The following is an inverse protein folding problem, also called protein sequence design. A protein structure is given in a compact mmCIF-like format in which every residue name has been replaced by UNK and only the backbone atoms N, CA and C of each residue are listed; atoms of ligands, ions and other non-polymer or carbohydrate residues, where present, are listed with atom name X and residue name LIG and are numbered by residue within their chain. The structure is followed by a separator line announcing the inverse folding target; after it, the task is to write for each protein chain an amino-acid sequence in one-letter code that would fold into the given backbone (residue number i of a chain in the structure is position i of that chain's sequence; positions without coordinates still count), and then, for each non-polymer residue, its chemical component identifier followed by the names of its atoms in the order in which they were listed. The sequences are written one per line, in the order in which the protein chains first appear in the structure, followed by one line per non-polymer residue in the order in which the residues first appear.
data_IF_499300772863
#
_entry.id   IF_499300772863
#
_cell.length_a   1.000
_cell.length_b   1.000
_cell.length_c   1.000
_cell.angle_alpha   90.00
_cell.angle_beta   90.00
_cell.angle_gamma   90.00
#
_symmetry.space_group_name_H-M   'P 1'
#
loop_
_entity.id
_entity.type
_entity.pdbx_description
1 polymer ?
#
# COMPACT_ATOMS: atom_id res chain seq x y z
N UNK A 1 -29.28 10.86 3.86
CA UNK A 1 -28.32 11.51 3.67
C UNK A 1 -26.84 10.65 3.92
N UNK A 2 -27.18 9.30 4.65
CA UNK A 2 -26.07 8.53 5.15
C UNK A 2 -26.19 7.14 3.90
N UNK A 3 -26.94 6.92 3.30
CA UNK A 3 -27.02 6.04 2.35
C UNK A 3 -26.53 6.52 0.77
N UNK A 4 -26.84 7.59 0.76
CA UNK A 4 -25.86 8.03 -0.68
C UNK A 4 -24.55 8.47 -0.25
N UNK A 5 -24.04 8.56 0.47
CA UNK A 5 -22.85 8.58 1.07
C UNK A 5 -21.86 7.39 0.50
N UNK A 6 -22.54 6.32 1.05
CA UNK A 6 -22.19 4.72 1.07
C UNK A 6 -22.13 4.25 -0.51
N UNK A 7 -23.16 4.99 -1.19
CA UNK A 7 -23.76 4.28 -2.75
C UNK A 7 -22.83 5.02 -3.83
N UNK A 8 -22.78 6.40 -3.58
CA UNK A 8 -22.45 7.33 -4.59
C UNK A 8 -21.06 7.80 -4.41
N UNK A 9 -20.50 7.54 -2.99
CA UNK A 9 -19.09 8.16 -2.49
C UNK A 9 -19.11 9.49 -2.77
N UNK A 10 -20.49 10.17 -1.94
CA UNK A 10 -20.26 11.78 -2.11
C UNK A 10 -19.80 12.32 -0.99
N UNK A 11 -18.54 12.95 -1.19
CA UNK A 11 -17.80 13.44 -0.17
C UNK A 11 -17.47 15.26 -0.86
N UNK A 12 -18.31 16.09 -0.27
CA UNK A 12 -18.26 17.09 -0.62
C UNK A 12 -16.52 18.14 -0.05
N UNK A 13 -15.97 18.87 -0.88
CA UNK A 13 -14.76 19.35 -0.71
C UNK A 13 -15.14 20.86 0.23
N UNK A 14 -14.56 21.10 1.11
CA UNK A 14 -14.59 22.27 1.91
C UNK A 14 -14.42 23.92 1.19
N UNK A 15 -14.48 24.68 1.48
CA UNK A 15 -14.14 26.03 0.49
C UNK A 15 -12.58 26.27 0.49
N UNK A 16 -12.03 26.19 1.29
CA UNK A 16 -10.66 26.21 1.52
C UNK A 16 -9.62 25.64 0.51
N UNK A 17 -9.95 24.16 0.38
CA UNK A 17 -9.50 23.12 -0.17
C UNK A 17 -9.87 23.26 -1.83
N UNK A 18 -10.83 23.69 -2.09
CA UNK A 18 -10.88 24.23 -3.24
C UNK A 18 -10.11 24.94 -3.80
N UNK A 19 -10.11 26.25 -3.10
CA UNK A 19 -9.27 27.56 -3.71
C UNK A 19 -8.02 27.25 -3.51
N UNK A 20 -7.46 26.20 -2.62
CA UNK A 20 -5.97 25.65 -2.49
C UNK A 20 -6.18 24.93 -4.09
N UNK A 21 -6.79 24.17 -4.64
CA UNK A 21 -6.81 23.05 -5.53
C UNK A 21 -6.88 23.91 -7.19
N UNK A 22 -7.91 24.49 -6.96
CA UNK A 22 -7.68 26.58 -7.97
C UNK A 22 -6.80 26.63 -8.02
N UNK A 23 -5.61 26.98 -6.92
CA UNK A 23 -4.61 27.95 -6.63
C UNK A 23 -3.34 27.07 -7.62
N UNK A 24 -3.16 25.84 -7.87
CA UNK A 24 -2.63 24.93 -8.06
C UNK A 24 -2.84 24.62 -10.08
N UNK A 25 -3.46 25.07 -10.78
CA UNK A 25 -4.20 25.73 -12.41
C UNK A 25 -2.91 26.22 -12.88
N UNK A 26 -2.18 25.90 -13.96
CA UNK A 26 -1.44 26.51 -14.50
C UNK A 26 -1.77 26.33 -16.11
N UNK A 27 -2.57 25.70 -16.49
CA UNK A 27 -3.06 25.62 -18.16
C UNK A 27 -4.46 25.09 -17.91
N UNK A 28 -4.91 26.41 -17.60
CA UNK A 28 -6.82 27.07 -17.33
C UNK A 28 -7.69 27.34 -18.77
N UNK A 29 -7.04 26.54 -19.57
CA UNK A 29 -8.34 26.98 -21.10
C UNK A 29 -8.87 26.17 -20.97
N UNK A 30 -8.62 24.99 -21.16
CA UNK A 30 -10.18 23.99 -21.25
C UNK A 30 -10.22 22.87 -20.11
N UNK A 31 -11.02 23.18 -18.89
CA UNK A 31 -11.54 22.91 -17.91
C UNK A 31 -12.51 21.70 -17.61
N UNK A 32 -12.23 20.29 -17.11
CA UNK A 32 -12.99 19.42 -16.74
C UNK A 32 -13.78 19.34 -15.04
N UNK A 33 -14.77 19.33 -14.93
CA UNK A 33 -14.85 18.39 -13.68
C UNK A 33 -15.78 17.17 -13.64
N UNK A 34 -15.37 16.35 -13.57
CA UNK A 34 -16.08 14.74 -14.07
C UNK A 34 -17.20 14.20 -13.33
N UNK A 35 -16.72 15.06 -11.74
CA UNK A 35 -18.04 14.64 -10.96
C UNK A 35 -17.95 15.49 -9.94
N UNK A 36 -19.67 16.85 -10.63
CA UNK A 36 -19.19 18.15 -9.97
C UNK A 36 -20.00 18.08 -8.56
N UNK A 37 -20.71 17.29 -8.29
CA UNK A 37 -21.37 17.39 -7.14
C UNK A 37 -22.25 18.51 -7.03
N UNK A 38 -23.10 19.76 -6.59
CA UNK A 38 -23.15 20.66 -5.61
C UNK A 38 -22.66 21.91 -7.06
N UNK A 39 -21.53 21.49 -7.27
CA UNK A 39 -20.50 22.57 -7.70
C UNK A 39 -19.47 23.53 -7.46
N UNK A 40 -19.12 22.72 -6.48
CA UNK A 40 -18.24 23.86 -5.70
C UNK A 40 -16.87 23.97 -6.58
N UNK A 41 -15.99 23.64 -7.20
CA UNK A 41 -15.67 23.95 -8.37
C UNK A 41 -15.91 25.09 -9.41
N UNK A 42 -16.98 24.41 -10.25
CA UNK A 42 -17.69 24.71 -11.37
C UNK A 42 -18.59 26.25 -11.47
N UNK A 43 -18.78 26.36 -9.89
CA UNK A 43 -19.27 27.76 -9.49
C UNK A 43 -18.25 28.52 -9.73
N UNK A 44 -16.71 28.38 -9.60
CA UNK A 44 -15.81 29.18 -9.28
C UNK A 44 -14.85 28.93 -10.88
N UNK A 45 -15.18 28.25 -11.68
CA UNK A 45 -14.36 28.01 -12.86
C UNK A 45 -15.59 27.59 -14.13
N UNK A 46 -14.95 28.15 -15.39
CA UNK A 46 -16.06 28.42 -16.46
C UNK A 46 -15.32 26.74 -16.85
N UNK A 47 -15.91 25.53 -16.77
CA UNK A 47 -15.51 24.34 -17.09
C UNK A 47 -16.73 23.61 -17.49
N UNK A 48 -16.51 22.60 -18.30
CA UNK A 48 -17.15 21.47 -18.61
C UNK A 48 -17.75 20.45 -17.36
N UNK A 49 -18.73 20.00 -16.98
CA UNK A 49 -19.75 19.62 -15.17
C UNK A 49 -19.87 18.49 -15.72
N UNK A 50 -19.78 17.42 -15.04
CA UNK A 50 -20.55 15.95 -14.98
C UNK A 50 -20.98 15.59 -13.98
N UNK A 51 -22.10 15.18 -13.49
CA UNK A 51 -22.78 14.65 -12.57
C UNK A 51 -24.29 13.73 -12.88
N UNK A 52 -23.68 12.68 -12.05
CA UNK A 52 -24.40 11.54 -11.76
C UNK A 52 -25.36 11.40 -11.04
N UNK A 53 -25.88 12.20 -10.03
CA UNK A 53 -27.25 12.02 -9.15
C UNK A 53 -28.04 13.45 -9.79
N UNK A 54 -28.75 12.63 -10.11
CA UNK A 54 -29.65 14.06 -10.68
C UNK A 54 -30.66 14.73 -9.92
N UNK A 55 -30.22 14.10 -8.64
CA UNK A 55 -30.84 15.60 -7.66
C UNK A 55 -30.15 16.28 -7.53
N UNK A 56 -28.84 16.47 -7.13
CA UNK A 56 -27.65 17.49 -7.09
C UNK A 56 -27.17 18.26 -8.22
N UNK A 57 -27.14 17.53 -9.60
CA UNK A 57 -27.05 18.39 -10.89
C UNK A 57 -27.03 19.41 -10.87
N UNK A 58 -26.33 20.57 -10.92
CA UNK A 58 -26.33 21.47 -11.58
C UNK A 58 -27.48 21.90 -12.94
N UNK A 59 -27.96 22.68 -13.04
CA UNK A 59 -28.47 23.20 -13.88
C UNK A 59 -27.87 23.32 -15.93
N UNK A 60 -26.50 23.42 -15.18
CA UNK A 60 -25.52 23.95 -16.15
C UNK A 60 -24.65 22.76 -16.70
N UNK A 61 -24.54 21.40 -15.75
CA UNK A 61 -23.80 20.35 -15.93
C UNK A 61 -24.44 19.68 -16.55
N UNK A 62 -23.38 18.45 -17.13
CA UNK A 62 -23.89 17.69 -17.70
C UNK A 62 -24.31 16.56 -17.00
N UNK A 63 -26.02 16.18 -16.92
CA UNK A 63 -26.37 14.77 -15.76
C UNK A 63 -26.32 13.38 -16.74
N UNK A 64 -24.89 13.16 -16.68
CA UNK A 64 -24.91 11.51 -17.01
C UNK A 64 -23.21 10.49 -16.15
N UNK A 65 -23.69 9.71 -16.75
CA UNK A 65 -22.45 8.83 -15.83
C UNK A 65 -20.75 9.25 -16.92
N UNK A 66 -20.06 9.75 -15.94
CA UNK A 66 -18.31 10.02 -16.16
C UNK A 66 -17.64 9.05 -17.08
N UNK A 67 -17.69 7.91 -17.01
CA UNK A 67 -17.87 6.74 -17.83
C UNK A 67 -18.53 6.73 -19.19
N UNK A 68 -19.69 7.09 -19.03
CA UNK A 68 -19.99 7.21 -20.62
C UNK A 68 -19.65 8.34 -21.42
N UNK A 69 -19.12 9.68 -20.92
CA UNK A 69 -18.47 10.66 -21.83
C UNK A 69 -17.61 10.15 -22.21
N UNK A 70 -17.42 10.28 -24.00
CA UNK A 70 -16.67 9.99 -25.15
C UNK A 70 -15.40 11.26 -24.69
N UNK A 71 -14.05 10.01 -24.44
CA UNK A 71 -12.79 10.42 -24.58
C UNK A 71 -12.20 11.10 -25.44
N UNK A 72 -13.10 11.64 -26.59
CA UNK A 72 -12.36 12.24 -27.76
C UNK A 72 -11.88 13.34 -27.45
N UNK A 73 -12.74 14.13 -26.15
CA UNK A 73 -12.83 14.71 -26.05
C UNK A 73 -12.09 15.55 -24.40
N UNK A 74 -11.03 16.41 -25.44
CA UNK A 74 -9.48 16.15 -24.82
C UNK A 74 -9.62 17.34 -23.72
N UNK A 75 -8.79 17.68 -23.07
CA UNK A 75 -9.16 18.48 -21.67
C UNK A 75 -7.47 19.46 -21.41
N UNK A 76 -7.05 20.48 -20.77
CA UNK A 76 -5.85 21.03 -20.77
C UNK A 76 -5.79 20.71 -18.79
N UNK A 77 -6.49 20.90 -18.41
CA UNK A 77 -7.69 21.32 -16.92
C UNK A 77 -8.54 19.94 -16.35
N UNK A 78 -7.93 18.81 -15.58
CA UNK A 78 -8.62 17.89 -15.16
C UNK A 78 -9.11 18.18 -13.57
N UNK A 79 -9.87 18.99 -12.77
CA UNK A 79 -10.05 19.32 -11.31
C UNK A 79 -11.26 18.81 -10.71
N UNK A 80 -11.13 17.85 -9.55
CA UNK A 80 -12.58 17.61 -8.53
C UNK A 80 -11.99 16.91 -7.39
N UNK A 81 -12.96 15.85 -7.16
CA UNK A 81 -12.67 14.95 -5.87
C UNK A 81 -13.71 13.58 -6.38
N UNK A 82 -13.02 12.80 -7.25
CA UNK A 82 -13.76 11.88 -7.47
C UNK A 82 -14.59 10.75 -6.46
N UNK A 83 -15.37 9.76 -6.70
CA UNK A 83 -16.53 9.21 -5.76
C UNK A 83 -15.50 8.26 -5.25
N UNK A 84 -15.51 8.03 -3.65
CA UNK A 84 -15.02 6.80 -2.98
C UNK A 84 -15.64 5.41 -3.10
N UNK A 85 -15.73 4.79 -3.78
CA UNK A 85 -16.85 3.61 -3.80
C UNK A 85 -16.06 2.45 -4.10
N UNK A 86 -15.86 1.79 -2.86
CA UNK A 86 -15.57 0.17 -3.10
C UNK A 86 -16.27 -0.52 -4.30
N UNK A 87 -15.50 -1.63 -5.03
CA UNK A 87 -16.09 -2.25 -6.01
C UNK A 87 -17.28 -3.11 -5.42
N UNK A 88 -17.48 -3.55 -4.30
CA UNK A 88 -18.23 -4.43 -4.05
C UNK A 88 -19.69 -3.36 -3.59
N UNK A 89 -19.45 -1.88 -3.58
CA UNK A 89 -21.06 -0.92 -3.39
C UNK A 89 -21.16 -0.21 -4.51
N UNK A 90 -20.58 -0.38 -5.57
CA UNK A 90 -20.99 -0.04 -7.32
C UNK A 90 -22.05 -0.31 -7.72
N UNK A 91 -22.79 -0.25 -8.96
CA UNK A 91 -23.52 -0.31 -8.98
C UNK A 91 -23.35 -1.28 -10.83
N UNK A 92 -23.94 -2.14 -10.75
CA UNK A 92 -23.78 -3.45 -12.30
C UNK A 92 -23.74 -2.35 -13.52
N UNK A 93 -24.45 -1.43 -13.57
CA UNK A 93 -24.01 -0.16 -14.82
C UNK A 93 -22.80 0.14 -14.85
N UNK A 94 -21.97 0.72 -13.77
CA UNK A 94 -21.00 0.96 -13.69
C UNK A 94 -19.83 -0.03 -13.69
N UNK A 95 -19.81 -1.37 -12.75
CA UNK A 95 -18.87 -2.01 -13.04
C UNK A 95 -18.74 -2.87 -14.66
N UNK A 96 -19.45 -2.68 -15.14
CA UNK A 96 -20.13 -2.76 -16.91
C UNK A 96 -18.89 -2.51 -18.03
N UNK A 97 -18.45 -1.08 -17.15
CA UNK A 97 -17.76 0.11 -17.77
C UNK A 97 -16.05 0.40 -17.47
N UNK A 98 -16.17 -0.67 -16.47
CA UNK A 98 -15.11 -0.76 -15.87
C UNK A 98 -13.80 -1.71 -16.62
N UNK A 99 -12.47 -1.02 -17.04
CA UNK A 99 -11.18 -1.96 -17.37
C UNK A 99 -10.92 -2.89 -16.03
N UNK A 100 -11.38 -3.97 -16.08
CA UNK A 100 -11.27 -5.29 -15.49
C UNK A 100 -9.90 -6.01 -16.23
N UNK A 101 -9.12 -5.69 -17.12
CA UNK A 101 -8.48 -6.13 -17.46
C UNK A 101 -6.71 -6.38 -16.63
N UNK A 102 -7.07 -5.17 -16.35
CA UNK A 102 -6.05 -4.15 -15.72
C UNK A 102 -5.90 -3.80 -14.27
N UNK A 103 -7.18 -4.00 -13.99
CA UNK A 103 -7.60 -3.62 -12.54
C UNK A 103 -8.40 -5.00 -11.49
N UNK A 104 -8.24 -5.39 -10.61
CA UNK A 104 -9.34 -6.25 -10.03
C UNK A 104 -10.19 -5.70 -9.36
N UNK A 105 -11.01 -6.79 -8.97
CA UNK A 105 -11.89 -6.40 -8.00
C UNK A 105 -12.33 -5.70 -6.27
N UNK A 106 -10.74 -5.57 -6.15
CA UNK A 106 -10.16 -4.81 -4.86
C UNK A 106 -10.33 -3.48 -5.28
N UNK A 107 -10.11 -2.93 -6.12
CA UNK A 107 -9.78 -1.21 -6.78
C UNK A 107 -11.09 -0.68 -6.32
N UNK A 108 -10.70 0.27 -6.24
CA UNK A 108 -11.48 1.77 -5.42
C UNK A 108 -12.03 2.59 -6.96
N UNK A 109 -13.47 3.00 -6.96
CA UNK A 109 -13.45 3.51 -7.93
C UNK A 109 -12.88 4.47 -8.40
N UNK A 110 -12.17 5.92 -7.57
CA UNK A 110 -11.01 6.61 -8.03
C UNK A 110 -10.22 6.19 -8.78
N UNK A 111 -10.02 4.99 -8.47
CA UNK A 111 -8.61 4.66 -9.51
C UNK A 111 -8.91 4.71 -11.07
N UNK A 112 -10.34 4.45 -11.25
CA UNK A 112 -10.66 4.15 -12.47
C UNK A 112 -11.14 5.28 -13.24
N UNK A 113 -11.72 6.08 -12.50
CA UNK A 113 -11.83 8.02 -12.42
C UNK A 113 -10.53 8.12 -12.86
N UNK A 114 -9.89 8.18 -11.93
CA UNK A 114 -8.21 8.49 -12.42
C UNK A 114 -7.37 8.43 -13.82
N UNK A 115 -7.44 6.96 -14.23
CA UNK A 115 -7.33 6.48 -15.43
C UNK A 115 -8.21 6.98 -16.86
N UNK A 116 -9.37 7.04 -16.53
CA UNK A 116 -10.36 7.76 -17.84
C UNK A 116 -9.46 9.47 -17.43
N UNK A 117 -9.65 9.90 -16.79
CA UNK A 117 -9.08 11.26 -17.02
C UNK A 117 -7.81 11.35 -17.68
N UNK A 118 -6.80 10.76 -17.32
CA UNK A 118 -5.82 10.17 -17.89
C UNK A 118 -6.21 10.54 -19.42
N UNK A 119 -6.76 9.76 -19.69
CA UNK A 119 -7.46 9.74 -21.28
C UNK A 119 -7.93 10.74 -21.90
N UNK A 120 -8.49 11.48 -20.92
CA UNK A 120 -9.28 13.03 -21.48
C UNK A 120 -8.22 14.11 -21.50
N UNK A 121 -7.04 13.92 -21.31
CA UNK A 121 -5.80 14.73 -20.59
C UNK A 121 -5.35 15.28 -22.06
N UNK A 122 -5.10 16.61 -22.77
CA UNK A 122 -4.29 16.85 -23.97
C UNK A 122 -2.70 16.44 -23.75
N UNK A 123 -1.89 16.84 -24.86
CA UNK A 123 -0.56 17.28 -24.67
C UNK A 123 -0.21 17.88 -23.53
N UNK A 124 0.72 17.49 -22.36
CA UNK A 124 1.06 18.56 -20.98
C UNK A 124 -0.32 18.86 -20.46
N UNK A 125 -0.90 18.34 -20.31
CA UNK A 125 -2.13 18.78 -19.12
C UNK A 125 -2.39 18.62 -18.08
N UNK A 126 -3.23 18.44 -17.08
CA UNK A 126 -3.04 18.42 -15.76
C UNK A 126 -4.08 18.24 -15.13
N UNK A 127 -3.69 16.98 -14.35
CA UNK A 127 -4.73 16.49 -12.98
C UNK A 127 -4.70 17.48 -11.73
N UNK A 128 -5.82 17.66 -11.29
CA UNK A 128 -5.85 18.30 -9.99
C UNK A 128 -6.75 17.61 -9.04
N UNK A 129 -6.29 16.75 -8.06
CA UNK A 129 -7.29 15.64 -7.32
C UNK A 129 -6.99 15.90 -6.01
N UNK A 130 -8.26 15.76 -4.94
CA UNK A 130 -8.47 15.26 -3.90
C UNK A 130 -8.43 14.14 -3.82
N UNK A 131 -8.06 13.07 -3.29
CA UNK A 131 -8.79 11.25 -3.28
C UNK A 131 -7.66 10.92 -1.91
N UNK A 132 -8.06 9.82 -0.99
CA UNK A 132 -7.54 9.23 -0.44
C UNK A 132 -6.04 8.71 -0.56
N UNK A 133 -4.92 9.46 0.02
CA UNK A 133 -3.50 9.11 -0.16
C UNK A 133 -3.01 7.90 -0.51
N UNK A 134 -3.73 6.86 -0.27
CA UNK A 134 -3.47 5.22 0.21
C UNK A 134 -2.99 5.00 -1.47
N UNK A 135 -3.85 5.40 -2.28
CA UNK A 135 -3.20 4.54 -4.00
C UNK A 135 -1.76 4.84 -4.02
N UNK A 136 -1.02 5.65 -3.73
CA UNK A 136 0.53 5.81 -4.22
C UNK A 136 0.77 4.54 -3.41
N UNK A 137 0.58 3.67 -2.60
CA UNK A 137 1.22 2.61 -2.24
C UNK A 137 0.03 1.29 -1.92
N UNK A 138 -1.10 1.41 -2.34
CA UNK A 138 -2.12 0.08 -2.99
C UNK A 138 -1.75 -0.92 -3.92
N UNK A 139 -1.58 -2.15 -3.48
CA UNK A 139 -1.45 -2.87 -4.83
C UNK A 139 -2.52 -3.15 -6.00
N UNK A 140 -3.54 -2.67 -5.71
CA UNK A 140 -4.92 -2.63 -6.36
C UNK A 140 -4.58 -1.22 -7.52
N UNK A 141 -4.00 -0.26 -7.33
CA UNK A 141 -3.65 0.77 -7.95
C UNK A 141 -1.84 0.66 -8.76
N UNK A 142 -1.06 -0.59 -8.88
CA UNK A 142 -0.04 -0.69 -9.27
C UNK A 142 0.18 -0.04 -10.81
N UNK A 143 -1.05 -0.49 -11.82
CA UNK A 143 -1.28 -0.51 -13.02
C UNK A 143 -1.31 1.52 -13.54
N UNK A 144 -2.36 2.01 -12.11
CA UNK A 144 -2.09 3.33 -12.80
C UNK A 144 -1.03 4.22 -12.08
N UNK A 145 -0.39 3.77 -11.06
CA UNK A 145 0.98 4.43 -10.97
C UNK A 145 1.81 4.17 -11.69
N UNK A 146 2.21 2.94 -12.49
CA UNK A 146 2.77 2.70 -13.69
C UNK A 146 2.63 3.56 -14.38
N UNK A 147 0.95 3.70 -15.32
CA UNK A 147 0.87 4.59 -15.93
C UNK A 147 1.19 6.18 -15.88
N UNK A 148 0.34 6.66 -14.41
CA UNK A 148 1.11 8.48 -13.94
C UNK A 148 2.56 8.02 -14.40
N UNK A 149 3.87 7.00 -14.05
CA UNK A 149 4.90 7.74 -13.98
C UNK A 149 5.68 7.42 -15.24
N UNK A 150 5.10 6.73 -16.13
CA UNK A 150 5.48 6.81 -17.35
C UNK A 150 5.08 7.78 -18.32
N UNK A 151 3.61 7.93 -17.82
CA UNK A 151 2.94 9.38 -18.53
C UNK A 151 3.38 10.94 -18.03
N UNK A 152 3.93 11.14 -16.84
CA UNK A 152 4.81 12.49 -16.47
C UNK A 152 4.76 12.56 -15.34
N UNK A 153 4.63 13.32 -14.50
CA UNK A 153 4.78 13.83 -13.08
C UNK A 153 3.67 14.37 -12.67
N UNK A 154 3.66 13.37 -10.73
CA UNK A 154 2.95 14.07 -10.04
C UNK A 154 4.02 15.56 -8.90
N UNK A 155 3.59 16.35 -9.85
CA UNK A 155 4.31 17.82 -9.00
C UNK A 155 3.85 18.01 -7.92
N UNK A 156 2.75 18.24 -7.54
CA UNK A 156 2.26 18.27 -6.07
C UNK A 156 1.97 17.45 -5.15
N UNK A 157 1.91 16.91 -3.69
CA UNK A 157 1.31 15.99 -3.17
C UNK A 157 1.68 16.78 -2.06
N UNK A 158 0.17 16.97 -1.41
CA UNK A 158 0.63 17.50 -0.33
C UNK A 158 -1.11 16.72 0.65
N UNK A 159 -0.42 16.04 1.57
CA UNK A 159 -0.81 14.49 2.23
C UNK A 159 -1.02 15.76 3.64
N UNK A 160 -2.27 15.33 4.25
CA UNK A 160 -2.90 15.97 5.38
C UNK A 160 -2.83 15.09 6.33
N UNK A 161 -2.45 13.73 6.03
CA UNK A 161 -2.06 12.60 7.43
C UNK A 161 -3.95 12.72 7.55
N UNK A 162 -3.80 12.42 9.08
CA UNK A 162 -5.07 11.54 9.69
C UNK A 162 -5.79 12.66 10.05
N UNK A 163 -5.33 14.53 9.64
CA UNK A 163 -6.81 15.18 9.71
C UNK A 163 -7.69 15.04 8.53
N UNK A 164 -9.02 15.35 9.39
CA UNK A 164 -10.51 15.65 9.15
C UNK A 164 -10.52 16.58 7.95
N UNK A 165 -10.24 16.12 5.95
CA UNK A 165 -10.61 17.74 5.32
C UNK A 165 -11.90 17.66 5.37
N UNK A 166 -12.97 16.42 5.62
CA UNK A 166 -14.40 16.60 5.48
C UNK A 166 -15.07 16.28 6.29
N UNK A 167 -16.17 16.80 6.96
CA UNK A 167 -17.35 16.50 8.11
C UNK A 167 -17.75 15.49 7.85
N UNK A 168 -17.51 14.67 8.91
CA UNK A 168 -18.21 13.34 8.92
C UNK A 168 -17.47 11.90 8.13
N UNK A 169 -16.29 12.69 7.85
CA UNK A 169 -16.28 11.30 7.05
C UNK A 169 -14.42 11.10 7.24
N UNK A 170 -13.48 10.40 7.49
CA UNK A 170 -12.08 10.40 7.02
C UNK A 170 -11.57 9.45 6.46
N UNK A 171 -11.81 9.77 5.48
CA UNK A 171 -10.26 9.08 4.20
C UNK A 171 -8.70 10.13 4.64
N UNK A 172 -8.02 9.04 4.55
CA UNK A 172 -6.81 9.88 4.80
C UNK A 172 -6.42 10.37 3.59
N UNK A 173 -6.58 11.89 3.51
CA UNK A 173 -6.34 12.49 2.06
C UNK A 173 -5.74 13.14 1.39
N UNK A 174 -4.93 12.99 0.20
CA UNK A 174 -3.88 13.90 -0.26
C UNK A 174 -4.54 14.81 -1.58
N UNK A 175 -4.22 15.74 -1.41
CA UNK A 175 -4.63 16.93 -2.47
C UNK A 175 -3.55 17.05 -3.67
N UNK A 176 -3.35 16.48 -5.10
CA UNK A 176 -1.96 16.35 -5.71
C UNK A 176 -2.39 16.94 -7.10
N UNK A 177 -1.09 16.79 -7.81
CA UNK A 177 -1.19 18.18 -9.57
C UNK A 177 -0.52 16.69 -9.87
N UNK A 178 -1.24 16.23 -10.76
CA UNK A 178 0.28 15.62 -11.89
C UNK A 178 -0.18 16.69 -13.39
N UNK A 179 1.18 16.33 -13.71
CA UNK A 179 1.22 17.12 -15.10
C UNK A 179 1.87 16.13 -15.93
N UNK A 180 0.99 15.73 -17.50
CA UNK A 180 0.84 15.08 -18.47
C UNK A 180 2.31 15.60 -19.19
N UNK A 181 3.40 14.59 -19.82
CA UNK A 181 4.80 15.12 -20.55
C UNK A 181 5.75 15.88 -20.02
N UNK A 182 5.25 15.64 -18.83
CA UNK A 182 6.12 16.09 -17.69
C UNK A 182 7.16 15.24 -16.55
N UNK A 183 8.84 14.68 -17.40
CA UNK A 183 9.36 13.66 -16.62
C UNK A 183 10.56 14.30 -16.03
N UNK A 184 10.30 15.92 -15.38
CA UNK A 184 10.96 16.01 -13.93
C UNK A 184 11.26 15.30 -12.63
N UNK A 185 10.35 14.44 -12.44
CA UNK A 185 9.84 13.57 -11.32
C UNK A 185 10.33 14.08 -9.95
N UNK A 186 9.59 15.62 -9.55
CA UNK A 186 10.17 16.52 -8.93
C UNK A 186 8.84 16.96 -8.04
N UNK A 187 8.93 16.57 -7.16
CA UNK A 187 7.22 16.69 -6.03
C UNK A 187 7.52 17.73 -4.97
N UNK A 188 6.84 18.69 -4.68
CA UNK A 188 6.37 19.55 -4.17
C UNK A 188 5.65 18.94 -2.99
N UNK A 189 5.99 19.11 -1.40
CA UNK A 189 5.33 18.29 -0.61
C UNK A 189 4.76 19.73 0.58
N UNK A 190 3.92 19.25 0.93
CA UNK A 190 3.26 20.59 1.67
C UNK A 190 3.77 21.32 2.58
N UNK A 191 4.83 20.98 3.10
CA UNK A 191 6.05 21.59 4.08
C UNK A 191 6.71 22.58 2.96
N UNK A 192 6.44 22.19 1.48
CA UNK A 192 7.31 23.06 0.41
C UNK A 192 8.44 23.04 0.25
N UNK A 193 9.08 21.50 0.51
CA UNK A 193 10.24 20.62 0.30
C UNK A 193 10.13 20.00 -1.27
N UNK A 194 10.68 20.29 -1.68
CA UNK A 194 10.52 19.03 -3.09
C UNK A 194 11.74 18.00 -2.85
N UNK A 195 10.46 16.92 -3.53
CA UNK A 195 11.42 16.02 -3.75
C UNK A 195 11.69 15.29 -4.78
N UNK A 196 12.18 14.04 -5.17
CA UNK A 196 12.28 12.91 -5.92
C UNK A 196 11.10 12.19 -6.41
N UNK A 197 10.39 12.04 -7.23
CA UNK A 197 9.64 10.80 -7.25
C UNK A 197 9.60 9.73 -7.81
N UNK A 198 9.76 8.91 -7.01
CA UNK A 198 10.42 7.21 -7.70
C UNK A 198 8.89 6.64 -7.73
N UNK A 199 9.08 5.77 -8.80
CA UNK A 199 8.29 4.28 -8.55
C UNK A 199 9.00 3.18 -8.61
N UNK A 200 8.86 2.38 -7.24
CA UNK A 200 9.28 1.34 -6.73
C UNK A 200 8.30 0.00 -7.30
N UNK A 201 8.13 -0.98 -8.15
CA UNK A 201 7.28 -2.14 -8.07
C UNK A 201 5.75 -1.10 -8.59
N UNK A 202 5.36 -0.04 -9.07
CA UNK A 202 4.27 0.34 -9.15
C UNK A 202 3.72 1.25 -8.05
N UNK A 203 4.40 1.39 -6.93
CA UNK A 203 4.76 2.32 -5.56
C UNK A 203 5.07 3.71 -5.50
N UNK A 204 4.65 4.57 -5.60
CA UNK A 204 5.33 6.04 -5.30
C UNK A 204 6.00 6.22 -3.83
N UNK A 205 7.22 6.43 -3.78
CA UNK A 205 8.21 6.82 -3.26
C UNK A 205 8.52 8.62 -3.10
N UNK A 206 8.09 9.15 -2.56
CA UNK A 206 8.39 10.91 -2.66
C UNK A 206 9.96 11.28 -1.49
N UNK A 207 11.03 10.77 -2.01
CA UNK A 207 12.16 11.35 -1.42
C UNK A 207 13.77 11.35 -2.19
N UNK A 208 13.81 12.56 -1.34
CA UNK A 208 15.61 12.73 -1.93
C UNK A 208 16.41 11.36 -2.31
N UNK A 209 16.09 10.57 -1.05
CA UNK A 209 17.16 9.46 -0.77
C UNK A 209 16.55 7.88 -2.23
N UNK A 210 17.47 7.90 -2.78
CA UNK A 210 17.63 7.08 -4.21
C UNK A 210 17.25 5.60 -3.50
N UNK A 211 16.03 4.64 -3.69
CA UNK A 211 15.74 3.21 -3.48
C UNK A 211 16.32 2.72 -5.15
N UNK A 212 17.39 2.01 -5.25
CA UNK A 212 17.91 1.56 -6.18
C UNK A 212 18.51 0.31 -6.34
N UNK A 213 18.41 -0.23 -4.64
CA UNK A 213 19.64 -1.73 -4.56
C UNK A 213 18.33 -2.58 -4.28
N UNK A 214 18.29 -3.32 -4.77
CA UNK A 214 17.57 -5.22 -4.72
C UNK A 214 17.40 -5.39 -3.84
N UNK A 215 16.61 -5.56 -2.42
CA UNK A 215 16.73 -6.51 -1.39
C UNK A 215 16.86 -7.78 -1.83
N UNK A 216 16.37 -8.13 -2.82
CA UNK A 216 15.92 -9.31 -2.98
C UNK A 216 18.11 -9.85 -3.13
N UNK A 217 18.61 -9.24 -3.58
CA UNK A 217 19.98 -9.47 -3.71
C UNK A 217 20.87 -9.16 -2.23
N UNK A 218 20.17 -9.20 -1.43
CA UNK A 218 20.97 -9.63 0.24
C UNK A 218 20.45 -10.49 0.76
N UNK A 219 18.98 -10.67 0.05
CA UNK A 219 17.94 -11.29 1.64
C UNK A 219 16.61 -12.53 0.95
N UNK A 220 17.31 -13.59 1.29
CA UNK A 220 15.67 -14.29 0.80
C UNK A 220 14.83 -14.28 2.11
N UNK A 221 13.42 -13.85 1.65
CA UNK A 221 12.37 -13.86 3.21
C UNK A 221 11.55 -14.84 3.04
N UNK A 222 11.52 -15.59 4.25
CA UNK A 222 10.82 -16.92 4.15
C UNK A 222 9.95 -16.33 6.15
N UNK A 223 8.79 -16.88 5.77
CA UNK A 223 7.54 -17.00 6.77
C UNK A 223 7.59 -18.19 7.72
N UNK A 224 7.45 -17.85 8.87
CA UNK A 224 7.22 -18.82 9.70
C UNK A 224 6.39 -19.68 9.95
N UNK A 225 6.68 -20.48 10.57
CA UNK A 225 5.66 -21.98 10.85
C UNK A 225 4.37 -21.29 11.41
N UNK A 226 3.18 -22.08 10.68
CA UNK A 226 1.60 -22.11 11.44
C UNK A 226 1.56 -23.30 11.83
N UNK A 227 0.99 -23.39 13.19
CA UNK A 227 0.67 -24.50 14.23
C UNK A 227 -1.02 -24.72 13.63
N UNK A 228 -1.84 -23.70 13.19
CA UNK A 228 -3.23 -23.36 13.00
C UNK A 228 -4.01 -23.58 13.88
N UNK A 229 -3.27 -23.73 15.45
CA UNK A 229 -4.36 -23.96 16.99
C UNK A 229 -3.01 -23.69 17.62
N UNK A 230 -2.54 -22.55 17.94
CA UNK A 230 -1.89 -21.87 18.80
C UNK A 230 -2.09 -22.54 20.83
N UNK A 231 -3.52 -22.24 20.66
CA UNK A 231 -3.74 -23.08 22.14
C UNK A 231 -3.72 -23.87 22.88
N UNK A 232 -3.46 -25.26 21.48
CA UNK A 232 -3.24 -25.99 21.90
C UNK A 232 -1.31 -26.47 21.84
N UNK A 233 -0.78 -26.20 20.31
CA UNK A 233 0.42 -26.15 20.88
C UNK A 233 1.32 -25.59 21.36
N UNK A 234 0.95 -24.36 21.91
CA UNK A 234 1.76 -23.61 22.44
C UNK A 234 1.63 -24.16 23.95
N UNK A 235 2.76 -24.89 24.86
CA UNK A 235 2.87 -25.44 25.84
C UNK A 235 4.21 -25.60 26.75
N UNK A 236 4.33 -25.65 28.11
CA UNK A 236 5.60 -25.71 28.38
C UNK A 236 6.59 -27.03 28.56
N UNK A 237 5.78 -28.25 28.53
CA UNK A 237 6.38 -29.47 27.92
C UNK A 237 6.37 -29.71 26.26
N UNK A 238 6.48 -28.70 25.58
CA UNK A 238 6.58 -28.71 24.22
C UNK A 238 8.01 -29.24 23.76
N UNK A 239 7.91 -29.95 22.85
CA UNK A 239 9.41 -29.93 22.43
C UNK A 239 10.71 -29.52 21.59
N UNK A 240 10.13 -28.10 21.01
CA UNK A 240 10.96 -27.16 20.46
C UNK A 240 10.59 -25.63 20.88
N UNK A 241 11.63 -25.08 21.22
CA UNK A 241 11.75 -23.29 21.01
C UNK A 241 11.26 -22.72 20.23
N UNK A 242 10.00 -21.57 19.51
CA UNK A 242 10.07 -21.21 18.47
C UNK A 242 10.52 -19.56 19.00
N UNK A 243 11.17 -18.86 17.81
CA UNK A 243 10.81 -17.37 18.07
C UNK A 243 9.66 -16.48 17.37
N UNK A 244 8.77 -16.08 18.21
CA UNK A 244 7.09 -15.20 18.22
C UNK A 244 7.14 -13.65 18.06
N UNK A 245 6.03 -13.10 18.51
CA UNK A 245 6.00 -11.50 18.14
C UNK A 245 6.62 -10.83 19.35
N UNK A 246 6.82 -11.79 20.66
CA UNK A 246 7.21 -10.77 21.72
C UNK A 246 8.87 -10.95 21.90
N UNK A 247 8.77 -12.01 21.11
CA UNK A 247 10.88 -12.38 21.36
C UNK A 247 11.59 -10.62 20.88
N UNK A 248 11.12 -10.10 19.70
CA UNK A 248 11.78 -8.65 19.83
C UNK A 248 11.94 -7.83 20.53
N UNK A 249 10.98 -7.74 21.94
CA UNK A 249 10.90 -7.10 22.89
C UNK A 249 11.05 -7.62 23.69
N UNK A 250 10.98 -9.09 24.48
CA UNK A 250 11.54 -9.84 25.45
C UNK A 250 12.80 -10.87 25.54
N UNK A 251 13.08 -10.81 24.44
CA UNK A 251 14.89 -11.75 24.17
C UNK A 251 14.26 -12.99 24.36
N UNK A 252 13.04 -13.09 24.58
CA UNK A 252 12.20 -14.93 25.24
C UNK A 252 11.51 -15.41 23.95
N UNK A 253 12.16 -16.91 23.98
CA UNK A 253 11.36 -17.80 22.81
C UNK A 253 10.18 -18.10 23.58
N UNK A 254 9.32 -19.28 22.66
CA UNK A 254 7.57 -19.80 23.59
C UNK A 254 8.24 -21.42 22.83
N UNK A 255 8.24 -22.11 24.01
CA UNK A 255 7.98 -23.36 24.17
C UNK A 255 6.67 -24.17 23.38
N UNK A 256 6.90 -25.19 22.09
CA UNK A 256 6.31 -25.49 21.13
C UNK A 256 5.97 -26.64 21.25
N UNK A 257 4.90 -27.67 21.19
CA UNK A 257 4.76 -29.12 20.52
C UNK A 257 4.88 -28.78 18.95
N UNK A 258 6.09 -29.43 18.53
CA UNK A 258 6.45 -29.10 16.88
C UNK A 258 6.18 -30.34 16.40
N UNK A 259 5.55 -31.05 15.49
CA UNK A 259 5.29 -32.10 14.98
C UNK A 259 5.93 -33.66 15.92
N UNK A 260 4.83 -33.31 17.08
CA UNK A 260 5.45 -34.01 18.19
C UNK A 260 3.84 -34.47 18.56
N UNK A 261 3.86 -36.12 18.54
CA UNK A 261 2.44 -36.88 19.36
C UNK A 261 2.72 -37.44 20.48
N UNK A 262 2.01 -36.84 21.70
CA UNK A 262 2.10 -37.42 22.92
C UNK A 262 0.95 -37.28 23.78
N UNK A 263 0.29 -37.92 24.78
CA UNK A 263 -0.59 -38.07 25.66
C UNK A 263 -1.45 -36.63 25.71
N UNK A 264 -0.90 -35.76 25.86
CA UNK A 264 -1.26 -34.47 25.95
C UNK A 264 -1.76 -34.37 24.30
N UNK A 265 -1.38 -34.30 23.32
CA UNK A 265 -1.57 -33.82 21.90
C UNK A 265 -2.61 -34.54 21.23
N UNK A 266 -2.97 -35.69 21.73
CA UNK A 266 -3.85 -36.95 21.63
C UNK A 266 -5.35 -36.47 22.43
N UNK A 267 -5.13 -35.89 23.20
CA UNK A 267 -6.64 -35.15 24.22
C UNK A 267 -7.03 -34.21 22.74
N UNK A 268 -6.30 -33.96 22.19
CA UNK A 268 -7.15 -32.36 21.00
C UNK A 268 -7.03 -33.18 19.82
N UNK A 269 -7.58 -34.79 19.34
CA UNK A 269 -7.22 -35.01 18.38
C UNK A 269 -8.29 -34.39 17.44
N UNK A 270 -9.12 -34.77 17.73
CA UNK A 270 -10.75 -33.84 17.58
C UNK A 270 -10.90 -32.62 16.73
N UNK A 271 -10.05 -31.87 17.39
CA UNK A 271 -9.96 -30.08 17.66
C UNK A 271 -8.66 -30.10 16.22
N UNK A 272 -8.09 -30.76 16.60
CA UNK A 272 -6.22 -30.53 15.42
C UNK A 272 -6.91 -31.15 14.47
N UNK A 273 -7.64 -32.29 14.30
CA UNK A 273 -8.43 -32.48 12.80
C UNK A 273 -8.95 -31.85 11.81
N UNK A 274 -9.80 -30.69 12.75
CA UNK A 274 -10.99 -29.98 11.98
C UNK A 274 -9.99 -29.02 11.83
N UNK A 275 -8.66 -28.55 11.96
CA UNK A 275 -8.15 -27.11 10.97
C UNK A 275 -7.72 -27.10 9.80
N UNK A 276 -8.63 -25.95 9.48
CA UNK A 276 -9.14 -25.30 7.95
C UNK A 276 -7.91 -25.00 7.19
N UNK A 277 -6.37 -25.12 8.18
CA UNK A 277 -5.17 -24.66 7.17
C UNK A 277 -4.33 -25.68 6.08
N UNK A 278 -4.72 -27.22 5.80
CA UNK A 278 -4.57 -27.82 5.02
C UNK A 278 -5.78 -28.93 5.49
N UNK A 279 -5.80 -30.27 4.65
CA UNK A 279 -6.26 -31.63 5.17
C UNK A 279 -5.72 -32.45 5.96
N UNK A 280 -6.09 -33.00 7.37
CA UNK A 280 -5.79 -33.72 7.94
C UNK A 280 -5.78 -35.46 8.36
N UNK A 281 -5.34 -36.02 8.03
CA UNK A 281 -5.45 -37.37 8.19
C UNK A 281 -4.65 -38.15 9.23
N UNK A 282 -4.64 -39.39 9.34
CA UNK A 282 -4.20 -40.39 10.13
C UNK A 282 -2.57 -40.33 10.17
N UNK A 283 -2.14 -40.00 9.53
CA UNK A 283 -0.34 -39.97 9.40
C UNK A 283 0.57 -38.32 9.22
N UNK A 284 -1.13 -37.33 9.89
CA UNK A 284 -0.07 -36.07 10.28
C UNK A 284 -1.24 -34.91 11.04
N UNK A 285 -2.02 -35.43 11.50
CA UNK A 285 -3.66 -34.60 12.47
C UNK A 285 -2.58 -33.77 13.48
N UNK A 286 -1.47 -34.18 13.87
CA UNK A 286 -0.77 -33.77 15.26
C UNK A 286 0.57 -32.41 14.57
N UNK A 287 0.42 -32.93 13.30
CA UNK A 287 1.62 -31.89 12.81
C UNK A 287 1.17 -30.20 12.59
N UNK A 288 1.98 -29.31 12.44
CA UNK A 288 1.80 -28.02 12.01
C UNK A 288 1.25 -28.18 10.73
N UNK A 289 0.31 -26.89 10.47
CA UNK A 289 -0.83 -26.66 9.25
C UNK A 289 0.40 -26.41 8.38
N UNK A 290 1.41 -25.78 8.21
CA UNK A 290 2.38 -25.10 7.63
C UNK A 290 3.95 -24.84 8.24
N UNK A 291 4.87 -25.33 7.72
CA UNK A 291 6.14 -25.55 8.30
C UNK A 291 6.93 -24.51 7.99
N UNK A 292 8.07 -24.31 8.60
CA UNK A 292 9.05 -23.09 8.32
C UNK A 292 10.20 -23.88 7.64
N UNK A 293 10.84 -22.18 6.88
CA UNK A 293 12.51 -23.34 6.59
C UNK A 293 13.05 -22.97 7.58
N UNK A 294 13.55 -24.58 7.34
CA UNK A 294 14.39 -25.09 8.49
C UNK A 294 16.06 -24.95 7.71
N UNK A 295 16.48 -23.93 8.69
CA UNK A 295 18.35 -24.03 7.75
C UNK A 295 19.11 -23.41 9.38
N UNK A 296 20.18 -23.36 8.64
CA UNK A 296 21.77 -22.86 9.89
C UNK A 296 21.75 -21.81 9.56
N UNK A 297 21.35 -21.35 8.52
CA UNK A 297 22.12 -20.39 8.30
C UNK A 297 21.39 -19.03 9.10
N UNK A 298 22.88 -17.65 9.07
CA UNK A 298 22.34 -16.52 9.13
C UNK A 298 21.10 -15.77 8.98
N UNK A 299 20.26 -15.25 9.70
CA UNK A 299 19.50 -14.12 9.38
C UNK A 299 18.56 -13.42 10.78
N UNK A 300 17.96 -12.39 9.97
CA UNK A 300 17.72 -11.20 10.90
C UNK A 300 15.96 -11.80 10.31
N UNK A 301 15.40 -11.34 11.80
CA UNK A 301 14.02 -11.82 11.98
C UNK A 301 13.09 -10.24 11.95
N UNK A 302 12.07 -10.07 11.47
CA UNK A 302 11.19 -9.15 11.69
C UNK A 302 9.72 -9.59 12.06
N UNK A 303 8.91 -9.11 12.91
CA UNK A 303 7.38 -9.32 12.81
C UNK A 303 6.58 -9.14 11.71
N UNK A 304 5.77 -9.81 12.01
CA UNK A 304 5.00 -9.79 10.38
C UNK A 304 3.81 -8.55 10.82
N UNK A 305 3.76 -8.33 12.03
CA UNK A 305 2.92 -7.03 12.36
C UNK A 305 3.17 -6.09 13.75
N UNK A 306 4.33 -5.17 13.84
CA UNK A 306 4.40 -4.00 14.88
C UNK A 306 4.43 -2.89 15.15
N UNK A 307 4.49 -2.30 16.21
CA UNK A 307 4.55 -1.42 16.50
C UNK A 307 5.58 -0.53 16.98
N UNK A 308 6.96 -1.74 17.15
CA UNK A 308 7.64 -1.38 16.79
C UNK A 308 8.84 -0.53 16.40
N UNK A 309 9.53 0.38 16.67
CA UNK A 309 10.50 1.31 15.94
C UNK A 309 11.24 1.02 15.14
N UNK A 310 11.70 -0.05 15.43
CA UNK A 310 13.15 -0.73 15.33
C UNK A 310 12.96 -2.33 14.96
N UNK A 311 12.26 -2.70 13.99
CA UNK A 311 11.30 -3.75 14.16
C UNK A 311 12.10 -4.72 13.62
N UNK A 312 13.24 -5.06 12.93
CA UNK A 312 14.06 -5.93 12.84
C UNK A 312 15.38 -6.19 13.72
N UNK A 313 15.49 -7.17 14.10
CA UNK A 313 16.38 -8.21 14.94
C UNK A 313 17.22 -9.42 14.71
N UNK A 314 17.91 -9.97 16.13
CA UNK A 314 18.42 -11.12 15.89
C UNK A 314 18.56 -12.07 16.77
N UNK A 315 18.07 -13.28 16.55
CA UNK A 315 17.95 -14.26 18.16
C UNK A 315 18.66 -15.50 18.01
N UNK A 316 19.59 -16.51 18.83
CA UNK A 316 19.93 -17.84 18.89
C UNK A 316 19.22 -18.53 18.01
N UNK A 317 18.10 -18.67 18.19
CA UNK A 317 16.93 -19.75 17.89
C UNK A 317 16.71 -19.82 16.27
N UNK A 318 17.17 -20.41 15.49
CA UNK A 318 16.28 -21.36 14.54
C UNK A 318 15.25 -21.61 14.05
N UNK A 319 14.08 -21.58 15.19
CA UNK A 319 12.78 -21.95 14.91
C UNK A 319 12.27 -20.76 14.66
N UNK A 320 11.00 -20.24 14.25
CA UNK A 320 10.25 -19.63 14.44
C UNK A 320 8.50 -19.68 14.00
N UNK A 321 8.09 -19.08 14.45
CA UNK A 321 6.66 -19.03 13.73
C UNK A 321 6.14 -18.09 12.80
N UNK A 322 4.85 -17.94 12.41
CA UNK A 322 3.79 -17.74 11.65
C UNK A 322 3.97 -16.33 11.83
N UNK A 323 3.94 -15.75 12.92
CA UNK A 323 4.21 -13.87 13.51
C UNK A 323 5.48 -13.49 13.11
N UNK A 324 6.29 -14.27 12.27
CA UNK A 324 7.61 -13.92 12.33
C UNK A 324 7.85 -13.85 10.58
N UNK A 325 9.00 -13.33 10.11
CA UNK A 325 9.23 -13.35 8.73
C UNK A 325 11.18 -13.19 9.22
N UNK A 326 11.88 -14.40 8.29
CA UNK A 326 13.11 -14.57 8.40
C UNK A 326 13.99 -14.30 7.29
N UNK A 327 15.11 -13.18 7.62
CA UNK A 327 15.87 -12.71 6.27
C UNK A 327 16.83 -13.52 6.13
N UNK A 328 17.55 -14.46 5.27
CA UNK A 328 18.09 -15.12 5.23
C UNK A 328 18.97 -14.28 4.12
N UNK A 329 20.47 -14.06 4.87
CA UNK A 329 21.77 -13.63 3.91
C UNK A 329 22.06 -14.09 2.71
N UNK A 330 21.99 -13.87 1.59
CA UNK A 330 22.48 -14.51 0.06
C UNK A 330 23.99 -14.38 0.26
N UNK A 331 24.45 -13.31 0.91
CA UNK A 331 25.94 -12.98 0.62
C UNK A 331 26.61 -12.86 2.28
N UNK A 332 27.34 -14.20 2.32
CA UNK A 332 28.47 -14.03 3.81
C UNK A 332 28.59 -12.52 4.12
N UNK A 333 29.22 -11.67 2.87
CA UNK A 333 29.84 -10.38 3.70
C UNK A 333 29.31 -9.35 4.27
N UNK A 334 28.19 -9.78 4.49
CA UNK A 334 27.06 -8.74 4.95
C UNK A 334 27.79 -8.90 7.10
N UNK A 335 28.02 -7.56 6.94
CA UNK A 335 28.26 -7.27 8.20
C UNK A 335 26.68 -7.49 9.44
N UNK A 336 25.86 -8.28 10.22
CA UNK A 336 24.87 -8.41 10.61
C UNK A 336 24.23 -7.21 11.59
N UNK A 337 25.44 -7.08 12.53
CA UNK A 337 25.40 -5.79 13.30
C UNK A 337 25.16 -4.88 12.38
N UNK A 338 25.50 -4.30 11.58
CA UNK A 338 25.97 -2.66 10.62
C UNK A 338 24.54 -2.83 9.89
N UNK A 339 24.27 -4.07 9.09
CA UNK A 339 22.72 -4.76 8.62
C UNK A 339 21.65 -4.37 9.59
N UNK A 340 21.52 -4.97 10.46
CA UNK A 340 20.37 -4.54 11.92
C UNK A 340 20.37 -3.15 11.69
N UNK A 341 21.70 -2.13 11.83
CA UNK A 341 21.47 -0.71 12.45
C UNK A 341 20.86 -0.16 11.09
N UNK A 342 21.20 -0.50 10.32
CA UNK A 342 20.76 0.13 8.85
C UNK A 342 19.18 0.06 8.75
N UNK A 343 19.15 -1.16 8.88
CA UNK A 343 17.47 -1.97 8.48
C UNK A 343 16.60 -1.04 9.35
N UNK A 344 16.90 -1.19 10.41
CA UNK A 344 16.25 -0.15 11.17
C UNK A 344 16.37 1.46 11.74
N UNK A 345 17.22 1.82 10.65
CA UNK A 345 17.12 3.46 9.90
C UNK A 345 15.98 3.63 9.10
N UNK A 346 16.16 2.86 8.37
CA UNK A 346 15.09 3.18 6.95
C UNK A 346 13.62 3.26 7.14
N UNK A 347 13.56 4.14 6.48
CA UNK A 347 11.44 4.83 6.66
C UNK A 347 11.21 3.77 6.22
N UNK A 348 10.69 2.75 6.93
CA UNK A 348 9.84 1.85 6.21
C UNK A 348 8.16 1.88 5.71
N UNK A 349 7.97 3.79 7.08
CA UNK A 349 6.79 4.16 6.72
C UNK A 349 6.19 4.64 4.95
N UNK A 350 7.96 5.50 4.86
CA UNK A 350 7.64 5.59 2.93
C UNK A 350 7.91 4.63 2.48
N UNK A 351 8.14 3.64 2.72
CA UNK A 351 8.66 2.18 1.42
C UNK A 351 7.47 1.47 1.78
N UNK A 352 5.68 1.84 2.03
CA UNK A 352 4.40 1.57 2.58
C UNK A 352 4.41 0.32 3.33
N UNK A 353 5.48 0.22 4.32
CA UNK A 353 5.18 -0.58 5.52
C UNK A 353 4.14 -0.31 6.88
N UNK A 354 3.82 0.89 6.49
CA UNK A 354 2.67 1.63 7.80
C UNK A 354 1.43 1.33 7.48
N UNK A 355 0.53 0.87 8.31
CA UNK A 355 -0.90 0.71 8.09
C UNK A 355 -1.58 1.04 9.30
N UNK A 356 -1.75 2.15 9.46
CA UNK A 356 -2.37 2.76 10.50
C UNK A 356 -0.83 3.21 12.15
N UNK A 357 -0.84 2.51 12.84
CA UNK A 357 -0.60 2.81 13.83
C UNK A 357 0.49 1.59 14.00
N UNK A 358 0.83 1.04 12.72
CA UNK A 358 1.41 -0.27 12.83
C UNK A 358 2.57 -0.48 11.66
N UNK A 359 3.50 -0.93 11.49
CA UNK A 359 4.38 -1.62 10.69
C UNK A 359 3.83 -2.95 10.41
N UNK A 360 3.41 -3.47 8.90
CA UNK A 360 2.97 -4.98 8.40
C UNK A 360 4.11 -5.09 7.42
N UNK A 361 4.39 -6.47 7.63
CA UNK A 361 5.59 -6.66 6.98
C UNK A 361 4.87 -8.20 6.17
N UNK A 362 5.27 -8.15 4.75
CA UNK A 362 4.89 -10.05 4.27
C UNK A 362 5.81 -10.11 3.47
N UNK A 363 6.26 -11.19 3.01
CA UNK A 363 7.51 -12.12 2.51
C UNK A 363 7.21 -11.28 0.87
N UNK A 364 6.35 -11.29 0.14
CA UNK A 364 6.24 -10.48 -0.79
C UNK A 364 6.77 -9.50 -1.11
N UNK A 365 6.32 -8.39 -0.45
CA UNK A 365 5.94 -6.90 -0.68
C UNK A 365 7.67 -6.64 -0.05
N UNK A 366 8.40 -7.23 1.18
CA UNK A 366 9.99 -7.27 1.72
C UNK A 366 10.42 -7.62 0.24
N UNK A 367 10.33 -8.60 -0.08
CA UNK A 367 11.62 -9.34 -1.12
C UNK A 367 11.21 -8.61 -2.42
N UNK A 368 10.20 -7.82 -2.65
CA UNK A 368 10.22 -6.91 -3.92
C UNK A 368 10.87 -5.58 -4.20
N UNK A 369 10.96 -4.92 -2.77
CA UNK A 369 11.44 -3.54 -2.67
C UNK A 369 12.99 -3.69 -3.21
N UNK A 370 13.13 -2.01 -2.77
CA UNK A 370 14.64 -1.16 -3.19
C UNK A 370 15.06 -0.80 -1.64
N UNK A 371 16.40 -0.84 -1.40
CA UNK A 371 17.22 -0.11 -0.50
C UNK A 371 18.09 1.03 -1.15
N UNK A 372 18.50 2.19 0.06
CA UNK A 372 19.11 2.88 -0.53
C UNK A 372 20.47 2.49 -0.61
N UNK A 373 21.15 1.85 -1.94
CA UNK A 373 22.78 1.65 -2.30
C UNK A 373 23.45 2.57 -1.38
N UNK A 374 23.49 3.68 -1.01
CA UNK A 374 23.76 4.11 -0.10
C UNK A 374 24.20 4.03 1.22
N UNK A 375 23.31 3.52 2.02
CA UNK A 375 23.11 2.32 2.89
C UNK A 375 23.30 0.91 2.89
N UNK A 376 23.56 0.57 2.15
CA UNK A 376 23.53 -0.92 1.62
C UNK A 376 25.39 -0.67 1.62
N UNK A 377 26.06 0.26 1.23
CA UNK A 377 27.20 0.10 1.39
C UNK A 377 27.96 -0.17 2.60
N UNK A 378 27.29 0.59 3.65
CA UNK A 378 27.75 0.73 5.07
C UNK A 378 27.49 -0.52 5.61
N UNK A 379 27.69 -1.58 4.80
CA UNK A 379 27.50 -3.25 5.79
C UNK A 379 27.66 -4.24 5.03
N UNK A 380 27.35 -4.12 3.30
CA UNK A 380 28.59 -5.09 2.32
C UNK A 380 29.82 -4.78 2.94
N UNK A 381 30.66 -5.07 2.73
CA UNK A 381 31.88 -5.61 2.30
C UNK A 381 32.26 -5.49 0.90
N UNK A 382 32.73 -4.29 0.38
CA UNK A 382 33.21 -4.24 -1.21
C UNK A 382 34.30 -5.08 -1.37
N UNK A 383 34.07 -6.34 -1.78
CA UNK A 383 35.61 -6.87 -2.33
C UNK A 383 35.90 -5.81 -3.20
N UNK A 384 36.95 -5.39 -3.48
CA UNK A 384 37.70 -4.60 -4.28
C UNK A 384 37.70 -5.35 -5.31
N UNK A 385 37.34 -5.47 -6.90
CA UNK A 385 37.88 -6.45 -7.72
C UNK A 385 38.93 -5.48 -8.16
N UNK A 386 40.03 -6.09 -7.47
CA UNK A 386 41.22 -5.76 -8.42
C UNK A 386 41.68 -6.35 -9.90
#
# INVERSE_FOLDING_TARGET
MINKVKELGQVFTEEAEVDLMIALIKNGKRILEPSCGTGNFSKKLSCVSIELDKEICPSYALNMDFFDYDVSNKFDTIIGNPPYVAFKSMSESTKEKLDLENYDKRTNLHIFFIDKCLKHLSPGGELIFVTPREFIKQTSAIYLNNLLHKSGTITHFYDYGDKMLFKGFTPNCAIWRFEKDNFTHKTKLINGEVVTQQNINGQFVFSNQIYDYDFSSLFTVRVGGVSGMDKVFVHNKGNKEFVYSKTATTGKTRTMYYNHKDAYIQKHEAALRARKIKTFDDSNWWCWGRDFHNSESKRIYVNGKTRNKSPFFTHSCNNYDGSILALFLEDESIDVPKCLTVLNSIDWKELGFKVGDRFVFNQKSLQEIKLPSSEVKKFIKVLDKS
#
